data_IF_226976363067
#
_entry.id   IF_226976363067
#
_cell.length_a   1.000
_cell.length_b   1.000
_cell.length_c   1.000
_cell.angle_alpha   90.00
_cell.angle_beta   90.00
_cell.angle_gamma   90.00
#
_symmetry.space_group_name_H-M   'P 1'
#
loop_
_entity.id
_entity.type
_entity.pdbx_description
1 polymer ?
#
# COMPACT_ATOMS: atom_id res chain seq x y z
N UNK A 1 -4.04 -22.40 -18.17
CA UNK A 1 -4.93 -21.28 -17.89
C UNK A 1 -4.93 -21.87 -16.01
N UNK A 2 -5.06 -21.01 -15.42
CA UNK A 2 -5.34 -20.97 -14.06
C UNK A 2 -6.99 -21.01 -14.10
N UNK A 3 -7.19 -22.07 -12.88
CA UNK A 3 -9.14 -22.34 -12.81
C UNK A 3 -9.20 -21.37 -12.00
N UNK A 4 -10.82 -20.75 -12.50
CA UNK A 4 -11.36 -19.93 -11.67
C UNK A 4 -11.28 -20.17 -9.77
N UNK A 5 -11.87 -21.57 -9.91
CA UNK A 5 -11.82 -21.80 -8.18
C UNK A 5 -10.16 -21.46 -7.81
N UNK A 6 -9.33 -21.98 -8.47
CA UNK A 6 -7.56 -21.94 -7.82
C UNK A 6 -7.78 -20.14 -7.72
N UNK A 7 -7.52 -19.70 -8.34
CA UNK A 7 -7.71 -18.08 -8.30
C UNK A 7 -8.09 -17.55 -7.01
N UNK A 8 -9.96 -17.76 -6.99
CA UNK A 8 -10.62 -17.33 -5.24
C UNK A 8 -9.44 -18.10 -4.65
N UNK A 9 -9.31 -19.54 -4.28
CA UNK A 9 -8.45 -19.57 -3.48
C UNK A 9 -7.21 -19.14 -2.90
N UNK A 10 -6.51 -18.75 -3.99
CA UNK A 10 -5.07 -18.00 -3.54
C UNK A 10 -5.63 -16.30 -3.66
N UNK A 11 -6.94 -16.09 -4.21
CA UNK A 11 -7.08 -14.98 -3.45
C UNK A 11 -7.37 -14.57 -1.49
N UNK A 12 -7.85 -16.02 -1.26
CA UNK A 12 -8.75 -16.03 0.15
C UNK A 12 -6.98 -16.06 0.62
N UNK A 13 -6.05 -16.98 0.41
CA UNK A 13 -4.60 -16.89 0.76
C UNK A 13 -4.46 -15.75 1.47
N UNK A 14 -3.91 -15.02 0.19
CA UNK A 14 -3.19 -13.71 0.26
C UNK A 14 -4.30 -12.82 0.89
N UNK A 15 -5.21 -12.43 1.01
CA UNK A 15 -5.98 -11.56 1.99
C UNK A 15 -5.51 -11.84 3.21
N UNK A 16 -5.96 -12.70 3.34
CA UNK A 16 -5.38 -13.63 4.77
C UNK A 16 -4.14 -13.21 5.30
N UNK A 17 -3.36 -12.89 4.26
CA UNK A 17 -1.53 -12.81 4.63
C UNK A 17 -1.87 -11.69 5.59
N UNK A 18 -2.31 -10.80 4.34
CA UNK A 18 -2.44 -9.31 4.61
C UNK A 18 -3.13 -9.06 5.83
N UNK A 19 -4.21 -9.63 6.20
CA UNK A 19 -4.87 -9.23 7.09
C UNK A 19 -4.24 -9.63 8.37
N UNK A 20 -3.22 -10.92 8.42
CA UNK A 20 -2.07 -11.10 9.67
C UNK A 20 -1.45 -10.19 9.52
N UNK A 21 -0.35 -9.36 8.56
CA UNK A 21 0.74 -8.92 8.64
C UNK A 21 -0.22 -7.21 9.21
N UNK A 22 -0.89 -7.08 8.91
CA UNK A 22 -1.43 -5.58 9.08
C UNK A 22 -2.11 -5.49 10.92
N UNK A 23 -2.29 -6.81 11.14
CA UNK A 23 -2.59 -7.21 12.93
C UNK A 23 -0.84 -6.86 13.60
N UNK A 24 0.04 -7.34 12.85
CA UNK A 24 1.59 -6.84 13.64
C UNK A 24 1.82 -5.21 13.44
N UNK A 25 1.74 -4.61 12.36
CA UNK A 25 1.96 -3.46 12.06
C UNK A 25 1.43 -2.34 13.27
N UNK A 26 2.11 -1.58 13.19
CA UNK A 26 2.06 -0.31 14.60
C UNK A 26 1.30 0.80 13.63
N UNK A 27 0.09 1.41 14.46
CA UNK A 27 -0.54 2.48 13.73
C UNK A 27 0.96 3.41 13.01
N UNK A 28 1.83 3.83 13.33
CA UNK A 28 3.13 4.96 12.86
C UNK A 28 4.09 4.13 12.11
N UNK A 29 4.46 4.45 11.00
CA UNK A 29 5.05 3.79 10.21
C UNK A 29 6.60 4.04 10.70
N UNK A 30 6.72 4.82 11.29
CA UNK A 30 8.31 4.89 12.14
C UNK A 30 8.51 4.32 13.24
N UNK A 31 7.76 3.36 13.58
CA UNK A 31 7.75 2.32 14.74
C UNK A 31 7.56 1.07 14.00
N UNK A 32 7.77 0.96 12.96
CA UNK A 32 7.50 -0.64 12.19
C UNK A 32 9.07 -0.80 11.23
N UNK A 33 9.20 -1.75 11.23
CA UNK A 33 10.67 -2.28 10.63
C UNK A 33 10.78 -2.09 9.53
N UNK A 34 11.26 -1.52 8.71
CA UNK A 34 11.43 -1.76 7.21
C UNK A 34 10.81 -2.77 6.32
N UNK A 35 11.35 -3.91 6.86
CA UNK A 35 11.20 -5.18 6.10
C UNK A 35 9.60 -4.78 6.28
N UNK A 36 9.12 -4.95 7.40
CA UNK A 36 7.54 -5.54 7.85
C UNK A 36 6.76 -4.50 6.76
N UNK A 37 7.20 -3.38 6.36
CA UNK A 37 6.66 -2.64 5.46
C UNK A 37 7.04 -2.93 3.82
N UNK A 38 7.66 -3.37 3.43
CA UNK A 38 8.43 -3.72 2.45
C UNK A 38 7.24 -5.37 2.39
N UNK A 39 7.74 -5.76 3.10
CA UNK A 39 6.77 -7.45 3.46
C UNK A 39 5.22 -7.44 2.91
N UNK A 40 4.33 -6.70 3.72
CA UNK A 40 3.21 -6.33 3.50
C UNK A 40 2.80 -5.70 1.93
N UNK A 41 3.81 -4.94 1.16
CA UNK A 41 3.97 -4.17 0.08
C UNK A 41 4.07 -4.92 -1.11
N UNK A 42 4.65 -6.41 -0.89
CA UNK A 42 4.80 -7.34 -1.31
C UNK A 42 3.71 -8.10 -1.46
N UNK A 43 3.11 -8.86 -0.75
CA UNK A 43 2.06 -9.21 -0.77
C UNK A 43 0.81 -9.04 -1.37
N UNK A 44 0.31 -7.43 -1.26
CA UNK A 44 -0.31 -6.37 -1.87
C UNK A 44 -0.19 -6.27 -3.26
N UNK A 45 1.18 -6.18 -3.56
CA UNK A 45 1.57 -6.19 -5.14
C UNK A 45 1.18 -7.99 -5.75
N UNK A 46 1.17 -8.88 -5.18
CA UNK A 46 0.69 -10.29 -5.16
C UNK A 46 -1.04 -10.52 -5.36
N UNK A 47 -1.37 -9.54 -4.86
CA UNK A 47 -3.08 -9.78 -4.67
C UNK A 47 -3.29 -9.25 -5.98
N UNK A 48 -2.72 -7.98 -6.37
CA UNK A 48 -2.82 -7.65 -7.64
C UNK A 48 -2.83 -8.04 -8.72
N UNK A 49 -1.93 -9.04 -8.95
CA UNK A 49 -1.76 -9.80 -9.97
C UNK A 49 -2.67 -10.92 -9.62
N UNK A 50 -3.08 -11.27 -8.62
CA UNK A 50 -4.12 -12.26 -8.32
C UNK A 50 -5.27 -11.93 -8.75
N UNK A 51 -5.86 -10.26 -8.51
CA UNK A 51 -6.83 -10.33 -9.15
C UNK A 51 -6.99 -10.15 -10.67
N UNK A 52 -5.56 -9.97 -11.81
CA UNK A 52 -5.56 -9.96 -13.36
C UNK A 52 -5.67 -11.37 -13.17
N UNK A 53 -5.61 -12.63 -12.81
CA UNK A 53 -5.83 -14.00 -13.33
C UNK A 53 -7.46 -14.55 -12.83
N UNK A 54 -7.87 -14.12 -11.86
CA UNK A 54 -9.07 -14.21 -11.60
C UNK A 54 -9.73 -13.04 -12.21
N UNK A 55 -9.54 -12.42 -13.38
CA UNK A 55 -10.17 -11.80 -13.87
C UNK A 55 -9.94 -12.13 -15.79
N UNK A 56 -8.68 -13.01 -15.44
CA UNK A 56 -9.21 -13.76 -17.02
C UNK A 56 -9.34 -15.40 -17.06
N UNK A 57 -9.73 -15.67 -16.07
CA UNK A 57 -10.38 -17.05 -15.32
C UNK A 57 -11.66 -16.46 -15.27
N UNK A 58 -12.67 -15.67 -15.40
CA UNK A 58 -13.87 -15.22 -15.19
C UNK A 58 -13.72 -14.77 -17.11
N UNK A 59 -13.19 -14.67 -18.09
CA UNK A 59 -13.52 -14.22 -18.85
C UNK A 59 -13.75 -15.61 -19.84
N UNK A 60 -12.92 -16.90 -19.26
CA UNK A 60 -13.38 -17.95 -19.76
C UNK A 60 -14.52 -18.95 -19.26
N UNK A 61 -15.13 -18.96 -17.89
CA UNK A 61 -15.37 -20.00 -17.02
C UNK A 61 -16.99 -19.14 -16.74
N UNK A 62 -16.91 -18.07 -17.02
CA UNK A 62 -18.35 -16.78 -16.50
C UNK A 62 -18.39 -16.73 -15.54
N UNK A 63 -19.41 -16.11 -15.27
CA UNK A 63 -20.36 -15.28 -13.52
C UNK A 63 -20.95 -16.55 -12.75
N UNK A 64 -20.87 -17.69 -13.50
CA UNK A 64 -21.73 -18.60 -13.10
C UNK A 64 -20.91 -19.08 -11.97
N UNK A 65 -21.23 -18.93 -10.57
CA UNK A 65 -20.61 -19.74 -9.14
C UNK A 65 -20.73 -20.56 -9.11
N UNK A 66 -19.85 -21.58 -8.62
CA UNK A 66 -20.48 -22.64 -7.95
C UNK A 66 -20.81 -22.39 -6.37
N UNK A 67 -21.46 -23.32 -5.43
CA UNK A 67 -21.67 -23.45 -4.12
C UNK A 67 -20.08 -22.82 -3.56
N UNK A 68 -19.53 -23.65 -3.75
CA UNK A 68 -18.23 -23.82 -3.42
C UNK A 68 -17.27 -22.46 -3.34
N UNK A 69 -17.52 -22.13 -5.00
CA UNK A 69 -17.07 -20.39 -4.73
C UNK A 69 -18.00 -19.28 -3.95
N UNK A 70 -18.78 -19.41 -4.66
CA UNK A 70 -19.95 -18.51 -3.39
C UNK A 70 -19.76 -18.76 -1.59
N UNK A 71 -18.97 -19.70 -1.64
CA UNK A 71 -18.79 -19.64 0.00
C UNK A 71 -17.34 -18.97 0.52
N UNK A 72 -16.24 -18.78 -0.95
CA UNK A 72 -15.08 -18.69 -0.75
C UNK A 72 -15.17 -17.15 -0.79
N UNK A 73 -15.98 -16.35 -1.65
CA UNK A 73 -16.52 -15.24 -1.98
C UNK A 73 -16.97 -14.43 -0.89
N UNK A 74 -17.89 -14.48 0.09
CA UNK A 74 -18.71 -14.64 1.46
C UNK A 74 -17.02 -14.76 2.41
N UNK A 75 -16.49 -15.33 2.13
CA UNK A 75 -15.31 -15.22 3.38
C UNK A 75 -14.39 -13.90 2.79
N UNK A 76 -13.90 -13.94 1.77
CA UNK A 76 -13.27 -13.30 1.00
C UNK A 76 -13.91 -11.53 1.51
N UNK A 77 -15.02 -11.19 0.94
CA UNK A 77 -16.04 -10.22 1.40
C UNK A 77 -15.85 -9.57 2.95
N UNK A 78 -15.82 -10.93 4.01
CA UNK A 78 -15.85 -10.14 5.08
C UNK A 78 -14.29 -10.26 5.74
N UNK A 79 -13.31 -10.89 5.36
CA UNK A 79 -11.87 -10.66 5.03
C UNK A 79 -11.60 -8.81 4.42
N UNK A 80 -12.53 -8.45 3.47
CA UNK A 80 -12.23 -7.13 2.80
C UNK A 80 -12.56 -5.94 3.41
N UNK A 81 -13.77 -6.31 4.43
CA UNK A 81 -14.23 -5.53 5.35
C UNK A 81 -13.41 -5.28 6.52
N UNK A 82 -12.35 -6.11 6.86
CA UNK A 82 -11.58 -5.93 7.77
C UNK A 82 -10.34 -5.74 7.31
N UNK A 83 -9.43 -6.13 6.06
CA UNK A 83 -8.20 -5.45 5.77
C UNK A 83 -8.56 -3.95 5.37
N UNK A 84 -9.50 -3.17 4.71
CA UNK A 84 -9.78 -2.27 3.64
C UNK A 84 -9.43 -0.74 5.09
N UNK A 85 -10.31 -0.89 6.12
CA UNK A 85 -9.88 0.39 7.02
C UNK A 85 -8.52 0.30 7.31
N UNK A 86 -8.09 -0.41 8.00
CA UNK A 86 -6.29 -0.43 7.96
C UNK A 86 -5.36 -0.22 7.42
N UNK A 87 -5.34 -0.56 5.66
CA UNK A 87 -4.89 -0.54 4.56
C UNK A 87 -5.01 0.71 4.08
N UNK A 88 -6.12 1.38 4.14
CA UNK A 88 -6.38 2.97 3.94
C UNK A 88 -5.63 3.78 4.86
N UNK A 89 -5.66 3.66 6.28
CA UNK A 89 -4.54 4.10 7.18
C UNK A 89 -2.95 4.11 7.34
N UNK A 90 -2.94 2.92 6.77
CA UNK A 90 -1.52 2.43 6.28
C UNK A 90 -0.92 2.97 5.23
N UNK A 91 -1.82 3.62 3.91
CA UNK A 91 -1.91 4.62 2.77
C UNK A 91 -1.46 5.66 3.32
N UNK A 92 -2.56 6.03 3.46
CA UNK A 92 -2.57 7.54 4.26
C UNK A 92 -1.32 8.00 5.27
N UNK A 93 -0.96 7.47 6.24
CA UNK A 93 0.39 7.49 6.91
C UNK A 93 1.64 7.42 5.50
N UNK A 94 1.66 6.69 4.98
CA UNK A 94 2.90 6.54 3.95
C UNK A 94 2.56 8.21 2.86
N UNK A 95 1.56 8.24 2.43
CA UNK A 95 1.38 9.64 2.10
C UNK A 95 1.25 10.94 3.11
N UNK A 96 1.47 11.16 4.26
CA UNK A 96 1.70 12.06 4.85
C UNK A 96 3.49 11.92 5.47
N UNK A 97 3.88 10.88 5.23
CA UNK A 97 5.53 10.66 5.53
C UNK A 97 6.23 11.35 4.19
N UNK A 98 5.58 10.58 2.83
CA UNK A 98 5.92 11.31 2.10
C UNK A 98 6.21 13.15 1.58
N UNK A 99 4.69 13.71 2.13
CA UNK A 99 4.44 15.35 2.40
C UNK A 99 5.48 15.84 3.22
N UNK A 100 5.78 15.07 4.54
CA UNK A 100 6.73 15.61 5.40
C UNK A 100 8.05 15.90 4.96
N UNK A 101 8.78 14.66 3.94
CA UNK A 101 9.81 14.55 3.41
C UNK A 101 10.30 15.74 2.77
N UNK A 102 9.04 15.76 1.64
CA UNK A 102 8.39 17.47 0.34
C UNK A 102 9.00 18.29 1.06
N UNK A 103 8.31 18.75 2.05
CA UNK A 103 8.07 19.87 3.27
C UNK A 103 9.63 19.99 3.35
N UNK A 104 9.96 18.82 4.31
CA UNK A 104 11.52 19.35 4.87
C UNK A 104 12.93 19.67 3.96
N UNK A 105 12.50 18.65 2.74
CA UNK A 105 13.22 19.35 1.59
C UNK A 105 13.29 20.60 0.80
N UNK A 106 11.84 21.17 0.93
CA UNK A 106 11.89 22.33 0.47
C UNK A 106 12.14 23.66 1.50
N UNK A 107 12.01 22.96 2.89
CA UNK A 107 12.86 23.70 4.33
C UNK A 107 14.41 23.67 3.61
N UNK A 108 15.13 22.85 3.72
CA UNK A 108 16.66 23.13 3.39
C UNK A 108 16.78 23.62 2.41
N UNK A 109 15.86 23.26 1.00
CA UNK A 109 15.81 24.66 -0.03
C UNK A 109 16.23 26.16 0.32
N UNK A 110 15.51 26.44 0.84
CA UNK A 110 14.96 27.84 1.63
C UNK A 110 16.48 28.33 2.22
N UNK A 111 16.40 27.49 3.34
CA UNK A 111 17.88 27.27 4.00
C UNK A 111 19.13 27.78 3.31
N UNK A 112 19.09 26.88 2.56
CA UNK A 112 20.47 26.95 1.61
C UNK A 112 20.44 28.41 0.55
N UNK A 113 19.42 28.49 -0.16
CA UNK A 113 19.03 30.12 -0.38
C UNK A 113 19.05 31.11 -0.16
N UNK A 114 18.90 31.04 1.39
CA UNK A 114 18.93 32.28 2.88
C UNK A 114 20.82 32.16 3.08
N UNK A 115 21.62 31.10 2.84
CA UNK A 115 22.81 30.99 3.16
C UNK A 115 24.11 31.46 2.23
N UNK A 116 23.21 31.81 0.74
CA UNK A 116 23.91 32.35 -0.57
C UNK A 116 23.48 33.86 -0.55
N UNK A 117 22.54 34.50 0.32
CA UNK A 117 22.11 35.88 -0.15
C UNK A 117 22.95 36.78 0.99
N UNK A 118 23.24 36.50 2.36
CA UNK A 118 23.95 36.98 3.22
C UNK A 118 25.24 37.61 3.42
N UNK A 119 25.77 37.03 1.75
CA UNK A 119 27.23 37.46 1.90
C UNK A 119 27.49 38.28 0.87
N UNK A 120 26.61 39.17 0.44
CA UNK A 120 26.65 40.29 -0.29
C UNK A 120 27.28 41.77 0.34
N UNK A 121 28.00 42.32 1.36
CA UNK A 121 28.13 43.31 1.85
C UNK A 121 28.02 44.25 0.43
N UNK A 122 27.03 45.21 0.25
CA UNK A 122 27.45 46.16 -0.59
C UNK A 122 28.26 47.34 0.09
N UNK A 123 29.60 47.33 0.00
CA UNK A 123 30.24 48.32 0.19
C UNK A 123 29.84 49.76 -0.44
N UNK A 124 28.68 50.47 0.06
CA UNK A 124 28.94 52.00 -0.46
C UNK A 124 29.74 52.74 0.57
N UNK A 125 30.40 52.75 0.69
CA UNK A 125 31.18 54.01 1.17
C UNK A 125 31.98 54.55 -0.02
N UNK A 126 31.24 56.01 -0.46
CA UNK A 126 32.25 57.32 -1.02
C UNK A 126 33.18 56.95 -2.09
#
# INVERSE_FOLDING_TARGET
>A
MMKRIDALHQMHVITNQIARSLEGLKPSMDDNEQSDLDGINHIISRREETIKLLDEALKEEGNDWSPDEQHLLEQLSGLEETIQPKLSELYAAFSDQMRRLQQGKSAAGKYKAHSYTDGAFFDQRK
#
